data_IF_760356056541
#
_entry.id   IF_760356056541
#
_cell.length_a   1.000
_cell.length_b   1.000
_cell.length_c   1.000
_cell.angle_alpha   90.00
_cell.angle_beta   90.00
_cell.angle_gamma   90.00
#
_symmetry.space_group_name_H-M   'P 1'
#
loop_
_entity.id
_entity.type
_entity.pdbx_description
1 polymer ?
#
# COMPACT_ATOMS: atom_id res chain seq x y z
N UNK A 1 -14.21 -2.98 4.22
CA UNK A 1 -14.18 -2.80 3.01
C UNK A 1 -13.81 -1.48 2.77
N UNK A 2 -12.80 -1.50 1.55
CA UNK A 2 -11.57 -0.61 0.83
C UNK A 2 -12.39 0.15 -0.52
N UNK A 3 -12.16 1.55 -0.32
CA UNK A 3 -12.84 1.91 -1.95
C UNK A 3 -11.54 3.40 -2.23
N UNK A 4 -11.11 2.90 -3.15
CA UNK A 4 -9.89 3.69 -4.20
C UNK A 4 -10.32 3.93 -5.47
N UNK A 5 -9.72 4.97 -5.99
CA UNK A 5 -10.58 5.35 -7.32
C UNK A 5 -8.91 5.72 -8.08
N UNK A 6 -8.26 4.94 -8.26
CA UNK A 6 -6.83 4.81 -8.74
C UNK A 6 -7.06 3.97 -10.01
N UNK A 7 -6.46 4.09 -10.85
CA UNK A 7 -5.63 3.38 -12.06
C UNK A 7 -5.47 1.54 -11.66
N UNK A 8 -5.80 0.85 -12.40
CA UNK A 8 -6.41 -0.21 -12.17
C UNK A 8 -5.40 -1.33 -12.38
N UNK A 9 -3.95 -1.76 -11.66
CA UNK A 9 -3.36 -2.99 -11.97
C UNK A 9 -3.67 -4.22 -11.73
N UNK A 10 -2.82 -5.37 -11.94
CA UNK A 10 -3.61 -6.94 -12.20
C UNK A 10 -3.63 -7.24 -10.55
N UNK A 11 -3.26 -6.38 -9.83
CA UNK A 11 -3.23 -6.68 -8.48
C UNK A 11 -3.80 -5.26 -7.16
N UNK A 12 -4.64 -4.61 -8.19
CA UNK A 12 -5.62 -3.20 -7.91
C UNK A 12 -7.00 -3.86 -8.33
N UNK A 13 -8.04 -3.29 -7.10
CA UNK A 13 -9.43 -3.47 -7.71
C UNK A 13 -9.97 -1.78 -6.65
N UNK A 14 -11.20 -1.19 -7.94
CA UNK A 14 -11.68 -0.16 -7.17
C UNK A 14 -11.93 -0.38 -5.41
N UNK A 15 -12.71 -1.63 -5.19
CA UNK A 15 -12.97 -2.01 -3.94
C UNK A 15 -12.10 -3.12 -3.81
N UNK A 16 -11.32 -3.45 -2.41
CA UNK A 16 -11.01 -4.32 -1.89
C UNK A 16 -10.97 -4.78 -0.09
N UNK A 17 -10.81 -6.14 -0.04
CA UNK A 17 -10.94 -6.23 1.12
C UNK A 17 -9.52 -6.10 2.09
N UNK A 18 -9.58 -5.21 3.78
CA UNK A 18 -8.71 -5.47 4.42
C UNK A 18 -8.82 -5.95 5.62
N UNK A 19 -8.18 -6.75 5.97
CA UNK A 19 -8.34 -7.20 7.93
C UNK A 19 -7.29 -5.61 8.59
N UNK A 20 -8.32 -4.94 9.20
CA UNK A 20 -7.73 -3.74 9.48
C UNK A 20 -7.88 -3.86 11.40
N UNK A 21 -6.66 -3.47 11.65
CA UNK A 21 -6.45 -3.60 13.29
C UNK A 21 -5.94 -2.27 13.83
N UNK A 22 -6.62 -1.08 14.61
CA UNK A 22 -5.77 -0.47 15.49
C UNK A 22 -5.94 -0.51 17.06
N UNK A 23 -4.57 -0.90 17.76
CA UNK A 23 -4.42 -0.44 19.32
C UNK A 23 -3.82 0.41 20.09
N UNK A 24 -3.96 0.29 21.17
CA UNK A 24 -3.69 1.17 22.02
C UNK A 24 -2.72 0.99 23.17
N UNK A 25 -1.61 1.52 23.72
CA UNK A 25 -0.97 1.42 24.53
C UNK A 25 0.29 0.44 23.57
N UNK A 26 0.15 0.12 22.83
CA UNK A 26 1.10 -0.36 21.78
C UNK A 26 2.60 -0.04 21.64
N UNK A 27 3.15 -1.09 20.45
CA UNK A 27 4.78 -0.95 19.99
C UNK A 27 4.47 -1.57 19.00
N UNK A 28 5.52 -1.96 18.29
CA UNK A 28 5.75 -2.30 16.90
C UNK A 28 5.60 -3.48 17.18
N UNK A 29 6.25 -4.19 17.96
CA UNK A 29 6.92 -5.85 18.71
C UNK A 29 5.48 -6.29 19.20
N UNK A 30 4.44 -5.63 19.27
CA UNK A 30 2.79 -5.62 19.62
C UNK A 30 2.32 -6.59 18.13
N UNK A 31 2.92 -5.88 17.53
CA UNK A 31 1.89 -6.39 15.90
C UNK A 31 2.84 -6.70 15.08
N UNK A 32 4.04 -7.13 15.60
CA UNK A 32 4.83 -8.02 14.75
C UNK A 32 4.57 -9.36 15.37
N UNK A 33 4.59 -9.51 16.70
CA UNK A 33 4.28 -10.50 17.06
C UNK A 33 2.26 -11.13 16.82
N UNK A 34 1.70 -10.17 16.65
CA UNK A 34 0.13 -10.56 16.39
C UNK A 34 0.25 -11.01 15.14
N UNK A 35 1.03 -10.34 14.18
CA UNK A 35 0.52 -10.41 12.19
C UNK A 35 1.47 -11.50 12.42
N UNK A 36 2.71 -12.03 12.74
CA UNK A 36 3.27 -13.34 12.69
C UNK A 36 2.53 -14.24 12.56
N UNK A 37 2.15 -14.93 13.91
CA UNK A 37 1.44 -15.33 14.08
C UNK A 37 -0.18 -15.62 13.30
N UNK A 38 -1.11 -14.54 13.01
CA UNK A 38 -1.86 -13.93 12.40
C UNK A 38 -1.54 -14.77 10.52
N UNK A 39 -0.49 -14.25 10.58
CA UNK A 39 -0.15 -14.53 8.85
C UNK A 39 0.16 -16.24 8.97
N UNK A 40 0.72 -17.05 9.64
CA UNK A 40 1.50 -17.97 9.77
C UNK A 40 0.34 -18.94 9.44
N UNK A 41 -0.80 -19.04 10.60
CA UNK A 41 -1.94 -19.60 10.41
C UNK A 41 -2.51 -19.50 9.60
N UNK A 42 -2.63 -18.04 9.00
CA UNK A 42 -3.42 -17.95 7.28
C UNK A 42 -2.73 -18.94 6.38
N UNK A 43 -1.66 -19.44 6.52
CA UNK A 43 -0.85 -19.54 5.45
C UNK A 43 -0.92 -20.99 5.20
N UNK A 44 -0.56 -21.66 6.62
CA UNK A 44 -0.38 -22.76 7.39
C UNK A 44 -2.18 -23.53 6.69
N UNK A 45 -3.29 -22.39 6.36
CA UNK A 45 -4.60 -23.40 5.88
C UNK A 45 -4.54 -24.10 4.20
N UNK A 46 -3.60 -23.18 3.69
CA UNK A 46 -3.37 -23.26 2.25
C UNK A 46 -1.99 -24.71 2.47
N UNK A 47 -1.48 -24.95 3.22
CA UNK A 47 -0.40 -25.98 4.04
C UNK A 47 1.11 -25.30 3.77
N UNK A 48 0.93 -24.31 3.38
CA UNK A 48 2.16 -23.25 3.97
C UNK A 48 2.76 -23.05 4.93
N UNK A 49 3.95 -23.39 5.02
CA UNK A 49 4.79 -23.26 6.48
C UNK A 49 5.17 -21.80 5.92
N UNK A 50 5.05 -20.65 6.99
CA UNK A 50 6.01 -19.62 7.28
C UNK A 50 6.58 -19.99 8.54
N UNK A 51 8.16 -19.81 8.53
CA UNK A 51 8.93 -19.48 9.53
C UNK A 51 9.03 -18.16 10.44
N UNK A 52 9.08 -18.69 11.73
CA UNK A 52 8.62 -17.15 13.00
C UNK A 52 10.20 -17.62 13.26
N UNK A 53 10.74 -16.55 13.98
CA UNK A 53 10.18 -15.34 13.48
C UNK A 53 10.61 -14.39 12.51
N UNK A 54 9.79 -13.64 11.78
CA UNK A 54 10.14 -13.05 10.26
C UNK A 54 11.48 -12.22 10.51
N UNK A 55 12.81 -12.41 10.05
CA UNK A 55 13.26 -11.28 9.50
C UNK A 55 13.11 -10.14 9.15
N UNK A 56 13.66 -9.45 9.62
CA UNK A 56 13.47 -7.82 9.95
C UNK A 56 14.60 -7.00 8.93
N UNK A 57 14.20 -6.00 7.89
CA UNK A 57 15.13 -5.38 6.94
C UNK A 57 14.59 -4.01 7.03
N UNK A 58 15.72 -2.80 6.92
CA UNK A 58 15.33 -1.91 7.20
C UNK A 58 15.29 -1.71 5.36
N UNK A 59 14.35 -0.44 4.95
CA UNK A 59 13.91 0.34 3.94
C UNK A 59 15.11 0.12 3.23
N UNK A 60 16.34 1.12 3.91
CA UNK A 60 17.34 1.49 3.30
C UNK A 60 18.41 0.24 2.70
N UNK A 61 18.17 -0.50 3.47
CA UNK A 61 18.94 -1.88 3.19
C UNK A 61 18.01 -2.76 2.20
N UNK A 62 16.52 -2.70 2.09
CA UNK A 62 16.42 -3.46 1.26
C UNK A 62 15.93 -2.75 -0.43
N UNK A 63 16.13 -1.40 -0.67
CA UNK A 63 16.98 -0.83 -1.22
C UNK A 63 18.00 -1.22 -1.77
N UNK A 64 19.03 -0.83 -0.75
CA UNK A 64 20.47 -1.00 -1.33
C UNK A 64 21.21 -2.57 -1.85
N UNK A 65 20.16 -3.22 -1.46
CA UNK A 65 19.85 -4.94 -1.84
C UNK A 65 19.14 -5.55 -3.13
N UNK A 66 18.43 -4.80 -3.18
CA UNK A 66 17.69 -5.58 -3.79
C UNK A 66 16.50 -4.64 -4.92
N UNK A 67 16.23 -3.11 -4.92
CA UNK A 67 16.20 -2.21 -5.26
C UNK A 67 14.88 -1.63 -4.83
N UNK A 68 14.16 -2.32 -4.02
CA UNK A 68 12.20 -2.23 -3.88
C UNK A 68 12.46 -2.34 -2.09
N UNK A 69 11.37 -1.65 -1.78
CA UNK A 69 10.97 -1.76 -0.54
C UNK A 69 9.88 -2.79 -0.22
N UNK A 70 9.81 -4.02 -0.91
CA UNK A 70 8.94 -4.86 -1.03
C UNK A 70 9.64 -5.91 -2.28
N UNK A 71 11.14 -6.69 -1.24
CA UNK A 71 11.48 -7.13 -1.95
C UNK A 71 11.62 -8.94 -1.96
N UNK A 72 11.93 -9.69 -3.11
CA UNK A 72 11.75 -10.82 -3.63
C UNK A 72 13.21 -11.56 -2.93
N UNK A 73 12.98 -12.43 -1.57
CA UNK A 73 14.45 -13.08 -0.86
C UNK A 73 14.51 -14.62 -1.66
N UNK A 74 13.22 -14.95 -2.78
CA UNK A 74 13.18 -16.33 -2.99
C UNK A 74 14.34 -16.51 -3.55
N UNK A 75 15.45 -15.94 -4.68
CA UNK A 75 16.24 -15.94 -5.03
C UNK A 75 17.75 -14.57 -4.82
N UNK A 76 18.86 -15.30 -5.05
CA UNK A 76 20.12 -14.24 -4.52
C UNK A 76 19.69 -13.15 -5.52
N UNK A 77 20.81 -12.92 -6.67
CA UNK A 77 21.67 -11.17 -7.05
C UNK A 77 21.17 -10.16 -6.02
N UNK A 78 21.23 -10.26 -4.93
CA UNK A 78 21.37 -8.82 -4.31
C UNK A 78 22.81 -8.40 -4.80
N UNK A 79 22.90 -6.99 -4.52
CA UNK A 79 23.54 -5.92 -5.49
C UNK A 79 24.29 -5.62 -4.53
N UNK A 80 25.64 -5.98 -5.22
CA UNK A 80 26.65 -4.95 -4.92
C UNK A 80 27.26 -3.24 -4.81
N UNK A 81 27.76 -2.61 -4.19
CA UNK A 81 28.24 -1.11 -4.53
C UNK A 81 29.51 -1.27 -4.52
N UNK A 82 29.94 -0.69 -5.73
CA UNK A 82 31.60 -0.98 -6.24
C UNK A 82 31.74 0.87 -6.59
N UNK A 83 30.78 1.79 -6.42
CA UNK A 83 31.23 3.23 -6.33
C UNK A 83 32.56 3.74 -6.31
N UNK A 84 33.29 2.65 -5.11
CA UNK A 84 34.43 2.79 -4.07
C UNK A 84 35.36 2.56 -4.88
N UNK A 85 35.33 1.75 -5.68
CA UNK A 85 36.40 0.41 -6.67
C UNK A 85 36.66 1.41 -7.88
N UNK A 86 35.86 2.11 -8.12
CA UNK A 86 35.81 3.34 -9.59
C UNK A 86 36.50 4.83 -9.18
N UNK A 87 36.81 5.16 -7.73
CA UNK A 87 37.09 6.58 -7.16
C UNK A 87 37.97 7.04 -8.07
N UNK A 88 39.26 6.51 -8.66
CA UNK A 88 40.33 6.61 -9.30
C UNK A 88 40.23 5.98 -10.57
N UNK A 89 38.56 5.88 -11.43
CA UNK A 89 38.62 5.48 -12.68
C UNK A 89 38.99 6.07 -14.03
N UNK A 90 39.25 5.82 -14.92
CA UNK A 90 39.72 6.47 -16.27
C UNK A 90 38.76 6.38 -16.91
N UNK A 91 37.72 5.16 -17.20
CA UNK A 91 36.83 5.61 -17.38
C UNK A 91 35.44 6.41 -17.62
N UNK A 92 35.34 7.08 -18.95
CA UNK A 92 34.98 8.67 -18.91
C UNK A 92 33.28 8.89 -18.50
N UNK A 93 32.76 7.88 -18.54
CA UNK A 93 31.11 7.72 -18.31
C UNK A 93 31.29 7.77 -16.65
N UNK A 94 31.90 7.00 -16.50
CA UNK A 94 31.84 6.63 -14.50
C UNK A 94 32.44 7.80 -13.85
N UNK A 95 33.69 8.16 -14.43
CA UNK A 95 34.04 9.47 -13.77
C UNK A 95 33.53 10.71 -14.02
N UNK A 96 32.46 10.97 -15.14
CA UNK A 96 31.42 11.78 -15.10
C UNK A 96 30.14 11.77 -14.05
N UNK A 97 30.20 10.72 -13.73
CA UNK A 97 28.94 10.05 -13.03
C UNK A 97 29.46 10.84 -11.40
N UNK A 98 30.61 9.92 -10.78
CA UNK A 98 31.19 10.12 -9.64
C UNK A 98 31.39 11.88 -9.61
N UNK A 99 31.73 12.23 -10.27
CA UNK A 99 32.23 13.91 -10.41
C UNK A 99 30.70 14.39 -10.12
N UNK A 100 29.40 13.99 -9.99
CA UNK A 100 28.48 14.12 -9.90
C UNK A 100 27.84 13.74 -8.56
N UNK A 101 28.46 12.74 -7.51
CA UNK A 101 28.26 12.29 -6.46
C UNK A 101 27.29 10.58 -6.50
N UNK A 102 27.37 10.45 -8.06
CA UNK A 102 26.69 9.29 -8.28
C UNK A 102 27.09 8.20 -7.52
N UNK A 103 26.41 7.15 -8.01
CA UNK A 103 26.36 5.66 -7.63
C UNK A 103 26.63 4.76 -8.75
N UNK A 104 27.45 3.53 -8.46
CA UNK A 104 27.30 2.35 -9.20
C UNK A 104 27.65 1.32 -8.42
N UNK A 105 26.22 0.72 -8.78
CA UNK A 105 25.73 -0.97 -8.44
C UNK A 105 25.34 -1.87 -9.33
N UNK A 106 26.00 -3.28 -8.86
CA UNK A 106 25.55 -3.82 -10.01
C UNK A 106 24.93 -5.56 -9.30
N UNK A 107 24.88 -6.68 -9.87
CA UNK A 107 24.54 -7.94 -9.50
C UNK A 107 25.09 -8.73 -10.53
N UNK A 108 25.49 -10.20 -9.52
CA UNK A 108 26.19 -11.28 -10.64
C UNK A 108 25.34 -12.17 -10.46
N UNK A 109 24.63 -12.04 -12.00
CA UNK A 109 24.01 -13.78 -12.85
C UNK A 109 25.24 -15.03 -12.52
N UNK A 110 25.09 -15.72 -11.73
CA UNK A 110 26.12 -17.20 -11.56
C UNK A 110 25.89 -18.04 -12.63
N UNK A 111 26.44 -18.39 -13.28
CA UNK A 111 26.74 -19.33 -13.94
C UNK A 111 25.79 -19.25 -15.28
N UNK A 112 25.85 -18.42 -16.06
CA UNK A 112 24.61 -18.10 -16.63
C UNK A 112 25.31 -17.18 -17.91
N UNK A 113 26.69 -17.29 -18.18
CA UNK A 113 27.54 -16.59 -19.24
C UNK A 113 27.33 -17.23 -20.62
N UNK A 114 26.42 -18.31 -20.90
CA UNK A 114 26.28 -19.04 -22.04
C UNK A 114 24.65 -18.49 -22.75
N UNK A 115 24.22 -18.49 -21.41
CA UNK A 115 22.66 -17.80 -21.92
C UNK A 115 22.71 -16.59 -22.51
N UNK A 116 23.43 -15.86 -21.51
CA UNK A 116 23.74 -14.02 -21.41
C UNK A 116 24.72 -14.09 -21.95
N UNK A 117 24.93 -14.61 -23.63
CA UNK A 117 26.03 -13.78 -24.19
C UNK A 117 26.28 -12.55 -24.66
N UNK A 118 27.45 -12.22 -25.26
CA UNK A 118 28.02 -11.32 -25.39
C UNK A 118 26.60 -10.49 -26.24
N UNK A 119 26.12 -11.04 -27.30
CA UNK A 119 25.29 -10.41 -28.57
C UNK A 119 23.74 -10.16 -27.81
N UNK A 120 23.32 -10.98 -26.81
CA UNK A 120 22.16 -10.91 -26.21
C UNK A 120 22.10 -9.44 -25.07
N UNK A 121 23.66 -9.60 -23.88
CA UNK A 121 24.01 -8.36 -23.26
C UNK A 121 24.04 -7.32 -24.22
N UNK A 122 24.18 -7.26 -25.32
CA UNK A 122 24.83 -5.81 -26.04
C UNK A 122 23.42 -5.44 -26.65
N UNK A 123 22.69 -6.11 -27.17
CA UNK A 123 21.78 -5.80 -28.03
C UNK A 123 20.48 -5.77 -27.87
N UNK A 124 19.91 -6.46 -26.42
CA UNK A 124 18.98 -6.46 -26.00
C UNK A 124 18.84 -6.10 -24.55
N UNK A 125 19.74 -6.54 -23.86
CA UNK A 125 19.89 -5.99 -22.34
C UNK A 125 20.27 -4.40 -22.46
N UNK A 126 21.10 -4.25 -22.87
CA UNK A 126 21.57 -2.35 -22.98
C UNK A 126 21.08 -1.90 -23.87
N UNK A 127 20.17 -2.05 -25.25
CA UNK A 127 19.88 -0.65 -25.76
C UNK A 127 18.52 -1.07 -25.39
N UNK A 128 17.44 -2.34 -25.07
CA UNK A 128 16.15 -2.18 -25.45
C UNK A 128 15.47 -2.22 -24.11
N UNK A 129 16.55 -3.26 -23.24
CA UNK A 129 15.95 -3.07 -21.88
C UNK A 129 16.22 -2.91 -21.05
N UNK A 130 16.80 -2.25 -20.15
CA UNK A 130 17.70 -1.28 -19.30
C UNK A 130 17.27 0.42 -20.14
N UNK A 131 17.07 0.63 -20.93
CA UNK A 131 16.42 2.11 -21.16
C UNK A 131 15.19 2.20 -20.91
N UNK A 132 14.44 0.86 -21.48
CA UNK A 132 12.97 0.91 -21.00
C UNK A 132 13.19 0.65 -19.51
N UNK A 133 13.94 0.29 -18.56
CA UNK A 133 13.69 0.55 -17.28
C UNK A 133 14.11 1.61 -16.48
N UNK A 134 14.14 2.51 -17.52
CA UNK A 134 14.84 4.55 -17.44
C UNK A 134 16.22 4.22 -17.44
N UNK A 135 17.00 3.56 -17.17
CA UNK A 135 18.55 4.15 -17.26
C UNK A 135 18.98 3.76 -18.40
N UNK A 136 20.13 4.95 -18.57
CA UNK A 136 20.73 5.14 -19.74
C UNK A 136 21.73 4.48 -19.88
N UNK A 137 22.05 3.60 -19.76
CA UNK A 137 22.41 2.51 -20.01
C UNK A 137 23.16 1.45 -18.86
N UNK A 138 24.10 0.14 -19.30
CA UNK A 138 24.00 -0.95 -19.09
C UNK A 138 25.36 -1.27 -19.73
N UNK A 139 26.57 -1.37 -17.98
CA UNK A 139 27.84 -2.14 -18.15
C UNK A 139 27.45 -3.73 -17.74
N UNK A 140 27.92 -4.37 -18.49
CA UNK A 140 28.16 -6.15 -18.18
C UNK A 140 29.33 -6.66 -18.47
N UNK A 141 29.90 -7.37 -17.53
CA UNK A 141 30.96 -8.43 -18.23
C UNK A 141 30.86 -9.79 -17.50
N UNK A 142 31.44 -10.55 -18.76
CA UNK A 142 31.27 -12.36 -18.40
C UNK A 142 32.76 -12.50 -17.71
N UNK A 143 32.89 -13.52 -16.78
CA UNK A 143 33.97 -14.27 -15.96
C UNK A 143 34.51 -15.14 -17.23
N UNK A 144 35.17 -15.46 -18.12
CA UNK A 144 36.09 -16.23 -18.87
C UNK A 144 37.62 -16.48 -18.67
N UNK A 145 37.74 -17.95 -18.68
CA UNK A 145 38.88 -18.73 -18.78
C UNK A 145 39.87 -17.62 -18.95
N UNK A 146 39.80 -16.85 -19.74
CA UNK A 146 40.72 -15.91 -20.05
C UNK A 146 40.54 -14.43 -19.05
N UNK A 147 39.99 -14.42 -18.27
CA UNK A 147 39.27 -13.12 -17.29
C UNK A 147 38.05 -12.25 -17.84
N UNK A 148 37.79 -11.41 -17.39
CA UNK A 148 36.31 -10.46 -18.12
C UNK A 148 36.41 -10.25 -19.06
N UNK A 149 34.87 -10.75 -19.95
CA UNK A 149 35.22 -10.12 -21.46
C UNK A 149 34.44 -9.14 -21.29
N UNK A 150 34.30 -8.11 -22.18
CA UNK A 150 33.19 -6.88 -21.97
C UNK A 150 33.95 -5.86 -22.78
N UNK A 151 33.30 -5.33 -23.72
CA UNK A 151 33.42 -3.42 -24.24
C UNK A 151 34.35 -2.66 -23.56
N UNK A 152 34.40 -2.83 -22.54
CA UNK A 152 34.51 -2.11 -21.34
C UNK A 152 35.85 -2.35 -20.42
N UNK A 153 35.99 -3.66 -20.38
CA UNK A 153 36.77 -3.99 -19.47
C UNK A 153 38.31 -3.21 -19.90
N UNK A 154 38.81 -2.96 -20.54
CA UNK A 154 39.96 -2.35 -21.70
C UNK A 154 40.30 -1.39 -21.31
N UNK A 155 39.40 -0.44 -20.57
CA UNK A 155 39.44 0.69 -19.78
C UNK A 155 39.26 0.74 -18.53
N UNK A 156 39.95 -0.67 -17.86
CA UNK A 156 39.66 -0.42 -16.33
C UNK A 156 41.17 -1.08 -16.42
N UNK A 157 41.77 -0.79 -15.02
CA UNK A 157 43.24 -0.97 -14.59
C UNK A 157 43.03 -2.49 -13.97
N UNK A 158 44.15 -3.34 -13.76
CA UNK A 158 44.02 -4.43 -13.37
C UNK A 158 43.64 -4.51 -11.90
N UNK A 159 43.78 -3.74 -10.87
CA UNK A 159 43.28 -3.61 -9.47
C UNK A 159 41.65 -3.15 -9.67
N UNK A 160 40.95 -2.46 -10.42
CA UNK A 160 39.79 -2.16 -10.72
C UNK A 160 38.85 -3.85 -11.03
N UNK A 161 39.48 -4.37 -12.11
CA UNK A 161 39.10 -5.73 -12.65
C UNK A 161 39.09 -6.73 -11.52
N UNK A 162 40.23 -6.82 -10.52
CA UNK A 162 40.24 -7.52 -9.13
C UNK A 162 39.60 -7.49 -8.14
N UNK A 163 39.39 -6.18 -7.83
CA UNK A 163 38.09 -5.95 -7.16
C UNK A 163 37.06 -5.67 -7.42
N UNK A 164 36.26 -5.80 -8.68
CA UNK A 164 35.40 -6.10 -8.93
C UNK A 164 35.11 -7.28 -8.81
N UNK A 165 35.82 -8.27 -9.31
CA UNK A 165 36.20 -9.95 -9.43
C UNK A 165 35.43 -10.24 -7.89
N UNK A 166 36.15 -10.08 -7.22
CA UNK A 166 36.55 -9.76 -5.43
C UNK A 166 34.78 -9.69 -4.97
N UNK A 167 34.63 -8.43 -5.09
CA UNK A 167 33.23 -7.61 -4.41
C UNK A 167 32.24 -8.76 -5.00
N UNK A 168 32.08 -8.96 -6.18
CA UNK A 168 30.79 -9.70 -6.90
C UNK A 168 31.33 -11.70 -6.61
N UNK A 169 32.00 -11.64 -6.10
CA UNK A 169 32.51 -13.09 -5.69
C UNK A 169 32.18 -14.04 -6.69
N UNK A 170 32.43 -13.02 -7.90
CA UNK A 170 32.34 -13.58 -9.68
C UNK A 170 33.32 -14.72 -9.86
N UNK A 171 32.91 -16.20 -10.21
CA UNK A 171 33.14 -17.36 -11.09
C UNK A 171 33.28 -17.48 -12.34
N UNK A 172 34.19 -18.43 -12.53
CA UNK A 172 33.75 -18.69 -14.20
C UNK A 172 32.34 -18.91 -14.58
N UNK A 173 32.15 -18.39 -15.44
CA UNK A 173 30.43 -18.46 -16.27
C UNK A 173 29.53 -17.81 -16.22
N UNK A 174 30.42 -16.80 -14.57
CA UNK A 174 29.38 -15.87 -14.37
C UNK A 174 28.99 -14.55 -14.89
N UNK A 175 27.76 -13.81 -15.16
CA UNK A 175 27.71 -12.41 -15.40
C UNK A 175 27.90 -10.72 -14.45
N UNK A 176 28.47 -10.09 -14.90
CA UNK A 176 28.37 -8.80 -13.94
C UNK A 176 27.27 -8.26 -14.74
N UNK A 177 26.75 -7.61 -13.95
CA UNK A 177 25.52 -6.22 -14.35
C UNK A 177 25.83 -5.23 -13.92
N UNK A 178 25.98 -3.80 -14.34
CA UNK A 178 26.00 -2.90 -13.63
C UNK A 178 25.43 -1.84 -14.50
N UNK A 179 25.07 -1.04 -13.18
CA UNK A 179 24.11 0.79 -13.28
C UNK A 179 24.82 1.18 -12.74
N UNK A 180 24.89 2.60 -13.41
CA UNK A 180 25.69 3.91 -12.83
C UNK A 180 25.22 5.33 -13.43
N UNK A 181 24.36 5.55 -12.29
CA UNK A 181 23.47 7.35 -12.56
C UNK A 181 24.00 8.11 -11.51
N UNK A 182 24.13 9.44 -11.77
CA UNK A 182 23.85 9.96 -10.75
C UNK A 182 22.67 10.45 -9.25
N UNK A 183 21.44 9.50 -9.79
CA UNK A 183 20.56 9.17 -8.77
C UNK A 183 20.72 7.70 -8.46
N UNK A 184 20.71 8.05 -7.14
CA UNK A 184 21.16 6.57 -6.24
C UNK A 184 19.38 6.07 -6.42
N UNK A 185 18.44 6.57 -6.79
CA UNK A 185 16.94 6.07 -6.77
C UNK A 185 16.83 5.33 -8.14
N UNK A 186 17.36 5.96 -8.97
CA UNK A 186 17.18 5.10 -10.62
C UNK A 186 18.12 4.01 -10.52
N UNK A 187 19.27 4.39 -9.97
CA UNK A 187 20.31 2.99 -9.79
C UNK A 187 19.74 1.65 -8.98
N UNK A 188 19.10 1.95 -8.04
CA UNK A 188 18.10 1.27 -7.42
C UNK A 188 16.96 0.50 -7.64
N UNK A 189 16.01 1.56 -8.49
CA UNK A 189 15.03 1.09 -9.16
C UNK A 189 15.18 0.30 -10.61
N UNK A 190 16.29 0.37 -11.25
CA UNK A 190 16.58 -0.36 -12.80
C UNK A 190 17.19 -1.34 -12.85
N UNK A 191 18.17 -1.86 -11.30
CA UNK A 191 18.78 -2.66 -11.13
C UNK A 191 17.55 -4.04 -10.31
N UNK A 192 16.85 -3.36 -9.60
CA UNK A 192 15.96 -4.10 -9.03
C UNK A 192 15.01 -4.63 -10.15
N UNK A 193 14.29 -4.00 -10.56
CA UNK A 193 13.43 -4.68 -12.19
C UNK A 193 14.26 -5.50 -13.01
N UNK A 194 15.74 -5.02 -13.06
CA UNK A 194 16.52 -5.70 -13.77
C UNK A 194 17.07 -7.00 -13.21
N UNK A 195 16.75 -6.89 -11.88
CA UNK A 195 17.22 -8.49 -11.07
C UNK A 195 16.07 -9.13 -11.42
N UNK A 196 14.92 -8.84 -11.13
CA UNK A 196 13.41 -9.83 -11.38
C UNK A 196 13.31 -10.19 -12.86
N UNK A 197 13.40 -9.51 -13.79
CA UNK A 197 13.20 -9.66 -15.24
C UNK A 197 14.75 -10.87 -15.48
N UNK A 198 15.43 -10.49 -15.12
CA UNK A 198 16.83 -11.95 -15.13
C UNK A 198 16.09 -12.78 -14.34
N UNK A 199 15.64 -13.03 -12.78
CA UNK A 199 15.30 -13.92 -12.18
C UNK A 199 14.17 -14.77 -12.96
N UNK A 200 13.06 -13.94 -13.56
CA UNK A 200 11.85 -14.73 -14.33
C UNK A 200 12.24 -15.04 -15.68
N UNK A 201 12.89 -14.85 -16.29
CA UNK A 201 13.96 -14.80 -17.91
C UNK A 201 14.78 -16.56 -17.38
N UNK A 202 15.24 -16.62 -16.68
CA UNK A 202 16.44 -17.24 -16.42
C UNK A 202 15.73 -18.48 -15.32
N UNK A 203 14.41 -18.42 -15.34
CA UNK A 203 13.72 -19.44 -13.95
C UNK A 203 14.73 -19.77 -12.78
N UNK A 204 15.21 -18.56 -12.14
CA UNK A 204 15.82 -18.89 -10.76
C UNK A 204 14.82 -18.22 -9.62
N UNK A 205 13.63 -18.09 -9.98
CA UNK A 205 12.77 -18.26 -8.57
C UNK A 205 11.94 -19.56 -8.49
N UNK A 206 12.38 -19.95 -7.13
CA UNK A 206 11.29 -21.22 -6.71
C UNK A 206 9.85 -20.65 -6.59
N UNK A 207 8.90 -21.40 -7.24
CA UNK A 207 7.29 -21.09 -7.35
C UNK A 207 7.20 -21.36 -5.55
N UNK A 208 7.30 -22.82 -4.86
CA UNK A 208 6.81 -23.48 -3.67
C UNK A 208 7.80 -22.81 -2.17
N UNK A 209 8.58 -21.62 -3.02
CA UNK A 209 9.35 -21.09 -1.26
C UNK A 209 8.47 -20.08 -0.84
N UNK A 210 9.05 -19.49 -0.01
CA UNK A 210 7.66 -18.59 0.73
C UNK A 210 8.33 -17.61 1.81
N UNK A 211 9.06 -16.72 1.68
CA UNK A 211 10.32 -15.61 2.53
C UNK A 211 9.30 -14.38 2.74
N UNK A 212 8.97 -14.59 4.50
CA UNK A 212 8.08 -13.44 4.91
C UNK A 212 9.29 -12.71 5.24
N UNK A 213 8.99 -11.15 5.94
CA UNK A 213 9.64 -10.40 6.33
C UNK A 213 9.23 -9.15 6.40
N UNK A 214 9.59 -8.64 7.08
CA UNK A 214 9.11 -7.21 7.86
C UNK A 214 10.15 -6.40 7.40
N UNK A 215 9.91 -5.21 6.53
CA UNK A 215 10.21 -3.80 6.32
C UNK A 215 10.40 -3.06 7.06
N UNK A 216 11.02 -1.48 7.33
CA UNK A 216 10.96 -1.06 8.64
C UNK A 216 11.83 -0.16 8.35
N UNK A 217 11.94 1.24 8.90
CA UNK A 217 12.44 2.33 9.48
C UNK A 217 12.51 3.24 7.65
N UNK A 218 11.70 3.24 7.04
CA UNK A 218 10.95 4.03 5.63
C UNK A 218 11.40 5.57 5.80
N UNK A 219 11.14 6.02 5.31
CA UNK A 219 11.61 7.86 5.70
C UNK A 219 10.27 7.94 5.49
N UNK A 220 10.03 9.09 6.72
CA UNK A 220 9.08 9.63 6.75
C UNK A 220 8.04 10.86 5.47
N UNK A 221 9.47 11.38 5.17
CA UNK A 221 9.18 12.08 3.63
C UNK A 221 9.42 11.91 2.23
N UNK A 222 9.41 12.43 1.21
CA UNK A 222 9.91 11.90 0.09
C UNK A 222 9.73 13.22 -0.72
N UNK A 223 11.17 13.37 -1.11
CA UNK A 223 11.54 15.03 -1.68
C UNK A 223 10.29 15.47 -2.98
N UNK A 224 9.84 16.32 -3.03
CA UNK A 224 8.92 16.46 -4.51
C UNK A 224 9.76 18.01 -5.08
N UNK A 225 9.21 18.25 -6.10
CA UNK A 225 9.95 19.67 -6.78
C UNK A 225 9.60 21.07 -5.99
N UNK A 226 8.42 20.71 -4.69
CA UNK A 226 8.35 22.31 -4.29
C UNK A 226 8.03 21.76 -2.80
N UNK A 227 9.15 20.86 -2.08
CA UNK A 227 9.73 20.37 -0.81
C UNK A 227 9.38 18.84 -0.62
N UNK A 228 8.17 18.54 0.59
CA UNK A 228 8.23 17.41 0.53
C UNK A 228 6.99 16.87 0.75
N UNK A 229 6.46 15.52 0.36
CA UNK A 229 5.24 14.64 0.69
C UNK A 229 5.40 13.59 1.67
N UNK A 230 4.19 12.76 2.31
CA UNK A 230 4.52 12.06 3.49
C UNK A 230 4.49 10.78 2.27
N UNK A 231 5.59 9.89 2.86
CA UNK A 231 5.85 8.45 2.17
C UNK A 231 4.43 7.54 2.93
N UNK A 232 3.84 7.60 3.69
CA UNK A 232 2.79 6.39 4.07
C UNK A 232 1.69 7.51 4.21
N UNK A 233 1.31 7.78 5.35
CA UNK A 233 -0.42 8.81 5.80
C UNK A 233 0.53 9.70 6.94
N UNK A 234 -0.13 11.04 6.51
CA UNK A 234 0.62 12.04 7.36
C UNK A 234 0.29 12.30 8.95
N UNK A 235 -0.10 10.50 10.01
CA UNK A 235 -0.41 10.54 10.87
C UNK A 235 1.01 9.95 11.35
N UNK A 236 1.67 9.14 10.50
CA UNK A 236 2.66 8.30 10.73
C UNK A 236 3.85 9.08 12.03
N UNK A 237 4.08 8.22 13.13
CA UNK A 237 4.78 9.01 13.79
C UNK A 237 6.67 8.53 13.56
N UNK A 238 7.43 9.71 14.05
CA UNK A 238 8.22 9.92 13.27
C UNK A 238 9.37 9.18 14.07
N UNK A 239 10.78 8.67 13.52
CA UNK A 239 11.52 8.34 15.20
C UNK A 239 12.28 8.85 15.84
N UNK A 240 11.90 10.56 15.88
CA UNK A 240 12.29 11.25 16.53
C UNK A 240 11.43 12.79 16.57
N UNK A 241 11.06 13.51 17.49
CA UNK A 241 10.25 14.44 17.90
C UNK A 241 11.10 15.96 17.46
N UNK A 242 12.48 15.85 17.97
CA UNK A 242 13.32 16.83 18.08
C UNK A 242 13.72 17.42 16.30
N UNK A 243 13.46 17.96 15.47
CA UNK A 243 13.30 18.21 14.43
C UNK A 243 12.99 19.72 13.86
N UNK A 244 13.46 20.36 12.77
CA UNK A 244 12.67 21.86 12.14
C UNK A 244 12.30 21.34 11.14
N UNK A 245 11.05 21.74 11.69
CA UNK A 245 9.86 21.81 10.22
C UNK A 245 10.21 22.34 8.51
N UNK A 246 11.05 23.10 8.85
CA UNK A 246 11.76 24.04 7.87
C UNK A 246 13.04 23.82 7.31
N UNK A 247 13.80 22.50 7.74
CA UNK A 247 14.83 22.33 7.53
C UNK A 247 14.73 20.94 6.54
N UNK A 248 14.93 21.20 4.99
CA UNK A 248 14.60 20.69 4.40
C UNK A 248 15.53 18.76 4.30
N UNK A 249 16.78 19.03 4.67
CA UNK A 249 17.86 18.00 5.03
C UNK A 249 17.71 17.35 6.07
N UNK A 250 16.94 17.81 7.19
CA UNK A 250 16.23 17.64 8.41
C UNK A 250 14.98 16.53 8.13
N UNK A 251 14.18 17.19 7.61
CA UNK A 251 12.89 16.49 7.12
C UNK A 251 13.35 14.71 6.62
N UNK A 252 14.27 14.92 5.34
CA UNK A 252 14.90 14.03 4.13
C UNK A 252 15.37 13.03 5.10
N UNK A 253 15.99 13.25 6.28
CA UNK A 253 16.68 12.28 7.20
C UNK A 253 15.83 11.65 8.42
N UNK A 254 14.29 12.14 8.21
CA UNK A 254 13.28 11.53 9.45
C UNK A 254 13.08 10.16 8.85
N UNK A 255 13.15 9.34 10.08
CA UNK A 255 12.58 8.10 9.45
C UNK A 255 11.10 7.51 9.93
N UNK A 256 10.36 6.55 9.59
CA UNK A 256 8.95 6.60 10.36
C UNK A 256 8.98 5.51 11.18
N UNK A 257 8.65 5.51 12.15
CA UNK A 257 7.67 4.05 13.05
C UNK A 257 6.58 3.21 12.15
N UNK A 258 6.40 3.15 10.84
CA UNK A 258 6.02 2.31 10.05
C UNK A 258 6.70 0.63 9.64
N UNK A 259 5.75 0.25 8.99
CA UNK A 259 6.51 -1.51 8.48
C UNK A 259 5.73 -1.88 7.93
N UNK A 260 5.87 -2.75 6.87
CA UNK A 260 5.11 -3.71 6.06
C UNK A 260 5.73 -5.25 6.07
N UNK A 261 5.04 -5.88 6.05
CA UNK A 261 4.66 -7.21 5.89
C UNK A 261 4.81 -7.53 4.86
N UNK A 262 6.18 -8.24 4.21
CA UNK A 262 6.24 -8.13 2.71
C UNK A 262 6.33 -9.79 2.68
N UNK A 263 5.60 -10.52 1.56
CA UNK A 263 6.08 -12.37 1.45
C UNK A 263 6.17 -12.19 -0.45
N UNK A 264 7.49 -12.76 -0.75
CA UNK A 264 7.75 -12.85 -2.11
C UNK A 264 7.30 -11.94 -2.84
N UNK A 265 8.12 -10.14 -2.85
CA UNK A 265 8.02 -9.32 -3.57
C UNK A 265 6.79 -8.67 -3.33
N UNK A 266 5.43 -8.85 -3.21
CA UNK A 266 4.51 -8.78 -2.06
C UNK A 266 4.25 -8.06 -0.81
N UNK A 267 3.68 -6.96 -1.17
CA UNK A 267 3.59 -6.40 0.06
C UNK A 267 1.98 -6.87 0.46
N UNK A 268 2.27 -7.37 1.47
CA UNK A 268 0.74 -8.37 2.05
C UNK A 268 -0.24 -7.41 3.31
N UNK A 269 0.90 -6.17 3.86
CA UNK A 269 -0.29 -4.99 4.40
C UNK A 269 0.49 -4.18 5.10
N UNK A 270 0.40 -3.13 5.90
CA UNK A 270 1.67 -2.06 6.20
C UNK A 270 0.67 -1.40 7.36
N UNK A 271 1.57 -0.92 8.10
CA UNK A 271 1.05 -0.13 8.93
C UNK A 271 2.16 1.15 10.04
N UNK A 272 1.62 1.94 10.68
CA UNK A 272 2.65 2.60 11.88
C UNK A 272 1.98 2.81 12.89
N UNK A 273 2.98 2.85 13.70
CA UNK A 273 2.75 4.15 14.78
C UNK A 273 2.08 4.91 14.52
N UNK A 274 1.34 5.64 15.71
CA UNK A 274 0.18 7.18 15.14
C UNK A 274 0.68 7.85 15.95
N UNK A 275 0.74 9.17 15.01
CA UNK A 275 1.01 10.18 16.29
C UNK A 275 -0.53 10.46 17.01
N UNK A 276 0.13 10.65 18.13
CA UNK A 276 -1.16 10.88 19.06
C UNK A 276 -0.54 12.73 20.39
N UNK A 277 -0.11 12.92 20.03
CA UNK A 277 0.64 14.84 20.59
C UNK A 277 -0.30 15.72 19.50
N UNK A 278 -0.58 16.97 19.50
CA UNK A 278 -1.17 18.13 18.85
C UNK A 278 -0.13 18.64 18.62
N UNK A 279 0.66 18.90 18.88
CA UNK A 279 1.89 20.16 18.70
C UNK A 279 2.65 18.94 17.62
N UNK A 280 3.34 17.82 17.71
CA UNK A 280 3.86 17.23 16.59
C UNK A 280 2.68 16.92 15.28
N UNK A 281 1.80 17.49 15.34
CA UNK A 281 0.57 16.67 14.20
C UNK A 281 1.10 17.57 13.07
N UNK A 282 0.97 19.07 14.51
CA UNK A 282 0.86 20.41 13.46
C UNK A 282 2.04 20.53 12.74
N UNK A 283 3.03 20.23 13.87
CA UNK A 283 4.64 20.06 13.56
C UNK A 283 5.17 19.72 11.92
N UNK A 284 4.42 18.65 11.07
CA UNK A 284 3.91 17.64 10.72
C UNK A 284 3.19 18.26 9.25
N UNK A 285 1.94 18.76 9.94
CA UNK A 285 1.56 19.44 8.62
C UNK A 285 2.06 20.55 8.10
N UNK A 286 3.11 21.85 8.77
CA UNK A 286 3.40 22.53 8.55
C UNK A 286 4.76 22.33 7.58
N UNK A 287 5.48 21.14 7.80
CA UNK A 287 6.24 20.01 7.12
C UNK A 287 6.12 20.05 5.86
N UNK A 288 4.79 19.62 5.73
CA UNK A 288 3.93 19.41 4.07
C UNK A 288 3.41 20.62 3.19
N UNK A 289 3.50 21.64 3.96
CA UNK A 289 3.44 22.87 3.55
C UNK A 289 2.07 23.21 3.12
N UNK A 290 1.04 22.54 4.88
CA UNK A 290 -0.41 23.03 4.67
C UNK A 290 -0.54 24.41 5.74
N UNK A 291 -1.36 25.19 4.82
CA UNK A 291 -1.60 26.33 5.57
C UNK A 291 -2.51 26.29 6.71
N UNK A 292 -2.88 26.78 7.60
CA UNK A 292 -3.43 26.82 8.97
C UNK A 292 -4.77 26.56 9.02
N UNK A 293 -5.37 27.37 7.69
CA UNK A 293 -6.75 27.16 6.93
C UNK A 293 -6.86 25.84 6.53
N UNK A 294 -6.05 25.27 5.61
CA UNK A 294 -6.25 23.91 5.03
C UNK A 294 -6.09 22.74 6.31
N UNK A 295 -5.50 23.04 7.34
CA UNK A 295 -5.35 21.80 8.20
C UNK A 295 -6.91 22.12 9.73
N UNK A 296 -7.39 23.35 9.36
CA UNK A 296 -8.40 23.23 10.20
C UNK A 296 -9.68 22.70 9.34
N UNK A 297 -9.75 23.40 8.19
CA UNK A 297 -10.52 22.56 6.88
C UNK A 297 -10.85 21.36 6.78
N UNK A 298 -9.61 20.77 6.51
CA UNK A 298 -9.44 19.31 6.64
C UNK A 298 -9.32 18.27 7.66
N UNK A 299 -8.19 18.72 8.63
CA UNK A 299 -8.31 18.12 10.14
C UNK A 299 -8.40 18.48 11.39
N UNK A 300 -8.97 19.88 11.46
CA UNK A 300 -9.37 20.14 12.89
C UNK A 300 -10.54 19.54 13.55
N UNK A 301 -11.08 18.55 12.75
CA UNK A 301 -11.37 17.67 13.91
C UNK A 301 -10.76 16.43 14.41
N UNK A 302 -9.59 16.08 13.90
CA UNK A 302 -8.57 15.48 14.55
C UNK A 302 -7.76 16.23 15.12
N UNK A 303 -7.18 17.04 14.90
CA UNK A 303 -5.88 17.91 16.17
C UNK A 303 -7.41 17.81 17.17
N UNK A 304 -8.68 18.67 17.42
CA UNK A 304 -9.27 18.86 18.55
C UNK A 304 -9.15 17.37 19.04
N UNK A 305 -9.55 16.03 18.12
CA UNK A 305 -9.44 14.60 18.98
C UNK A 305 -8.01 14.41 20.22
N UNK A 306 -6.98 14.94 19.56
CA UNK A 306 -5.37 14.65 20.00
C UNK A 306 -6.23 15.44 21.51
N UNK A 307 -6.88 16.69 21.28
CA UNK A 307 -6.25 16.96 23.10
C UNK A 307 -7.59 16.91 24.35
N UNK A 308 -8.38 15.83 23.57
CA UNK A 308 -9.16 15.00 24.82
C UNK A 308 -8.24 13.60 25.48
N UNK A 309 -7.04 13.68 24.82
CA UNK A 309 -6.04 12.35 25.72
C UNK A 309 -6.39 11.27 25.14
N UNK A 310 -5.94 11.68 23.73
CA UNK A 310 -5.36 10.17 22.61
C UNK A 310 -4.16 9.54 23.62
N UNK A 311 -4.62 8.52 23.22
CA UNK A 311 -3.58 7.42 23.63
C UNK A 311 -2.60 6.98 22.75
N UNK A 312 -1.25 6.53 23.01
CA UNK A 312 -0.32 5.97 22.67
C UNK A 312 -1.15 4.79 21.58
N UNK A 313 -0.81 4.68 19.73
CA UNK A 313 -1.44 3.78 19.29
C UNK A 313 -1.03 3.64 17.92
N UNK A 314 -1.25 2.13 17.59
CA UNK A 314 -0.72 2.02 16.02
C UNK A 314 -1.81 1.21 16.00
N UNK A 315 -1.64 0.40 14.79
CA UNK A 315 -2.24 -0.13 13.63
C UNK A 315 -1.44 -0.70 12.30
N UNK A 316 -2.37 -1.75 11.65
CA UNK A 316 -2.02 -1.96 10.54
C UNK A 316 -3.04 -2.67 9.61
N UNK A 317 -3.17 -2.90 8.26
CA UNK A 317 -4.04 -3.35 7.62
C UNK A 317 -3.46 -4.36 6.60
N UNK A 318 -4.00 -5.67 6.96
CA UNK A 318 -3.56 -6.75 5.71
C UNK A 318 -4.53 -6.60 4.77
N UNK A 319 -4.28 -7.00 3.31
CA UNK A 319 -4.67 -6.99 2.32
C UNK A 319 -5.16 -8.42 1.89
N UNK A 320 -6.18 -8.50 2.31
CA UNK A 320 -7.01 -10.17 2.16
C UNK A 320 -7.19 -11.00 1.32
N UNK A 321 -7.80 -10.15 0.12
CA UNK A 321 -7.63 -10.45 -1.37
C UNK A 321 -6.15 -11.05 -1.30
N UNK A 322 -4.75 -10.28 -1.39
CA UNK A 322 -3.92 -10.48 -1.42
C UNK A 322 -3.22 -11.82 -1.29
N UNK A 323 -3.71 -11.98 0.51
CA UNK A 323 -3.26 -13.40 1.05
C UNK A 323 -3.81 -14.58 0.42
N UNK A 324 -5.13 -14.62 0.29
CA UNK A 324 -5.82 -15.62 -0.25
C UNK A 324 -5.42 -16.14 -1.13
N UNK A 325 -5.18 -15.31 -2.72
CA UNK A 325 -4.22 -15.03 -4.14
C UNK A 325 -3.02 -15.98 -3.83
N UNK A 326 -2.85 -15.26 -2.82
CA UNK A 326 -1.03 -15.69 -2.78
C UNK A 326 -0.91 -17.71 -1.69
N UNK A 327 -1.79 -17.22 -0.92
CA UNK A 327 -2.15 -19.43 -0.75
C UNK A 327 -2.70 -20.13 -1.71
N UNK A 328 -3.77 -19.30 -2.85
CA UNK A 328 -4.33 -20.39 -3.82
C UNK A 328 -3.20 -20.20 -5.00
N UNK A 329 -1.85 -19.77 -4.83
CA UNK A 329 -1.23 -19.49 -5.97
C UNK A 329 -2.01 -19.41 -7.52
N UNK A 330 -2.96 -18.55 -7.14
CA UNK A 330 -3.47 -17.57 -8.01
C UNK A 330 -3.20 -16.75 -9.04
N UNK A 331 -2.65 -16.25 -10.12
CA UNK A 331 -2.30 -15.21 -10.61
C UNK A 331 -2.52 -13.57 -10.78
N UNK A 332 -3.82 -13.79 -10.05
CA UNK A 332 -4.21 -12.57 -9.69
C UNK A 332 -5.54 -12.65 -8.70
N UNK A 333 -5.50 -11.26 -8.18
CA UNK A 333 -6.79 -11.12 -7.16
C UNK A 333 -7.90 -10.70 -7.26
N UNK A 334 -8.23 -10.78 -8.84
CA UNK A 334 -9.43 -11.11 -9.38
C UNK A 334 -10.21 -12.91 -9.23
N UNK A 335 -9.07 -13.02 -9.04
CA UNK A 335 -9.46 -15.48 -9.23
C UNK A 335 -10.49 -15.34 -7.89
N UNK A 336 -10.04 -14.02 -6.69
CA UNK A 336 -10.67 -14.69 -5.26
C UNK A 336 -11.51 -14.00 -4.79
N UNK A 337 -11.97 -13.01 -6.01
CA UNK A 337 -13.24 -12.03 -5.75
C UNK A 337 -14.04 -12.54 -6.48
N UNK A 338 -15.20 -12.46 -6.04
CA UNK A 338 -16.59 -13.19 -6.52
C UNK A 338 -17.22 -12.26 -7.77
N UNK A 339 -17.11 -10.78 -7.99
CA UNK A 339 -17.76 -10.08 -8.97
C UNK A 339 -16.24 -8.96 -9.04
N UNK A 340 -15.52 -9.38 -9.82
CA UNK A 340 -14.62 -8.10 -10.12
C UNK A 340 -14.44 -7.41 -10.68
N UNK A 341 -13.89 -6.15 -11.20
CA UNK A 341 -14.05 -4.97 -12.14
C UNK A 341 -12.48 -5.41 -13.18
N UNK A 342 -13.15 -5.08 -14.27
CA UNK A 342 -11.67 -5.01 -15.52
C UNK A 342 -11.16 -4.14 -15.06
N UNK A 343 -9.68 -3.65 -16.01
CA UNK A 343 -8.86 -3.00 -15.97
C UNK A 343 -9.51 -0.81 -15.80
N UNK A 344 -10.97 -1.04 -16.38
CA UNK A 344 -11.33 -0.11 -16.57
C UNK A 344 -12.52 0.41 -15.37
N UNK A 345 -12.15 -0.30 -14.58
CA UNK A 345 -13.01 -0.15 -12.93
C UNK A 345 -14.48 -1.06 -13.32
N UNK A 346 -14.99 -1.23 -15.05
CA UNK A 346 -16.22 -1.45 -14.92
C UNK A 346 -16.17 -3.19 -14.70
N UNK A 347 -17.75 -3.13 -14.64
CA UNK A 347 -17.97 -4.86 -14.45
C UNK A 347 -18.83 -5.65 -15.33
N UNK A 348 -18.30 -6.32 -16.36
CA UNK A 348 -18.78 -6.85 -17.18
C UNK A 348 -20.13 -7.12 -17.26
N UNK A 349 -20.59 -8.20 -15.79
CA UNK A 349 -21.54 -8.97 -15.52
C UNK A 349 -22.32 -7.94 -15.54
N UNK A 350 -22.87 -6.76 -14.83
CA UNK A 350 -23.94 -5.88 -14.63
C UNK A 350 -23.88 -4.67 -15.72
N UNK A 351 -23.01 -4.50 -16.30
CA UNK A 351 -22.75 -3.35 -16.93
C UNK A 351 -22.30 -2.23 -16.27
N UNK A 352 -21.83 -2.22 -14.97
CA UNK A 352 -21.74 -1.08 -14.13
C UNK A 352 -20.27 -0.61 -14.30
N UNK A 353 -20.03 0.79 -14.49
CA UNK A 353 -21.19 1.70 -14.46
C UNK A 353 -21.73 2.21 -15.45
N UNK A 354 -23.20 2.58 -15.24
CA UNK A 354 -24.30 3.18 -16.38
C UNK A 354 -25.24 4.35 -16.30
N UNK A 355 -25.21 5.22 -16.74
CA UNK A 355 -25.78 6.32 -17.06
C UNK A 355 -26.97 5.86 -16.05
N UNK A 356 -27.37 7.17 -15.32
CA UNK A 356 -28.56 7.49 -14.14
C UNK A 356 -29.74 7.90 -14.79
N UNK A 357 -30.88 8.36 -14.33
CA UNK A 357 -32.12 9.10 -14.89
C UNK A 357 -31.83 10.50 -14.25
N UNK A 358 -32.00 11.08 -15.15
CA UNK A 358 -32.29 12.78 -15.14
C UNK A 358 -32.77 13.17 -13.62
N UNK A 359 -33.71 12.64 -13.65
CA UNK A 359 -34.96 12.60 -11.99
C UNK A 359 -34.20 12.39 -10.98
N UNK A 360 -32.69 11.51 -11.11
CA UNK A 360 -32.27 11.26 -9.97
C UNK A 360 -30.68 12.12 -9.65
N UNK A 361 -30.31 12.80 -10.92
CA UNK A 361 -29.61 14.00 -10.89
C UNK A 361 -30.19 15.32 -10.17
N UNK A 362 -31.43 15.17 -10.97
CA UNK A 362 -32.21 16.65 -10.13
C UNK A 362 -32.28 16.33 -8.46
N UNK A 363 -32.66 15.38 -8.31
CA UNK A 363 -32.86 15.26 -6.87
C UNK A 363 -31.81 15.23 -6.10
N UNK A 364 -30.34 14.80 -6.29
CA UNK A 364 -29.11 15.83 -6.08
C UNK A 364 -28.46 16.44 -6.08
N UNK A 365 -29.00 17.70 -7.05
CA UNK A 365 -28.04 18.82 -7.45
C UNK A 365 -27.72 18.66 -8.28
N UNK A 366 -27.38 17.71 -9.00
CA UNK A 366 -26.49 17.19 -10.03
C UNK A 366 -26.56 17.45 -11.46
N UNK A 367 -28.03 17.78 -11.67
CA UNK A 367 -28.11 18.01 -13.38
C UNK A 367 -27.40 19.45 -13.86
N UNK A 368 -27.16 20.21 -13.02
CA UNK A 368 -26.24 21.24 -13.15
C UNK A 368 -24.12 20.64 -13.42
N UNK A 369 -23.92 19.87 -13.52
CA UNK A 369 -22.57 19.69 -13.56
C UNK A 369 -22.07 19.92 -15.45
N UNK A 370 -22.89 20.24 -15.80
CA UNK A 370 -22.84 20.46 -17.78
C UNK A 370 -23.80 21.72 -17.59
N UNK A 371 -23.85 23.16 -17.45
CA UNK A 371 -24.96 23.81 -17.27
C UNK A 371 -26.46 23.68 -16.97
N UNK A 372 -26.74 24.51 -16.12
CA UNK A 372 -28.06 25.36 -16.04
C UNK A 372 -29.26 25.15 -16.63
N UNK A 373 -29.94 24.47 -16.15
CA UNK A 373 -31.62 24.24 -16.11
C UNK A 373 -32.17 23.80 -14.83
N UNK A 374 -32.17 24.46 -14.11
CA UNK A 374 -33.43 24.34 -12.59
C UNK A 374 -34.76 23.91 -13.83
N UNK A 375 -35.56 23.07 -13.40
CA UNK A 375 -36.65 22.48 -13.56
C UNK A 375 -38.08 22.97 -12.42
N UNK A 376 -38.84 23.36 -13.39
CA UNK A 376 -40.01 24.10 -12.61
C UNK A 376 -40.65 23.19 -11.87
N UNK A 377 -40.37 23.48 -10.41
CA UNK A 377 -40.87 22.83 -8.95
C UNK A 377 -39.68 22.16 -8.50
N UNK A 378 -38.87 22.98 -7.61
CA UNK A 378 -37.88 22.63 -6.98
C UNK A 378 -38.11 23.56 -5.86
N UNK A 379 -38.86 24.11 -5.82
CA UNK A 379 -38.86 25.62 -4.60
C UNK A 379 -40.38 25.60 -3.75
N UNK A 380 -41.14 24.75 -4.22
CA UNK A 380 -42.44 24.12 -2.71
C UNK A 380 -42.00 23.62 -2.31
N UNK A 381 -42.33 24.92 -0.65
CA UNK A 381 -42.48 23.85 0.15
C UNK A 381 -42.33 22.82 0.64
N UNK A 382 -41.42 21.47 0.61
CA UNK A 382 -42.11 19.95 0.94
C UNK A 382 -42.07 20.16 2.36
N UNK A 383 -43.04 19.72 2.60
CA UNK A 383 -43.35 19.25 4.54
C UNK A 383 -42.27 18.62 4.75
N UNK A 384 -41.39 18.82 5.71
CA UNK A 384 -40.03 18.08 6.27
C UNK A 384 -40.09 16.79 6.53
N UNK A 385 -40.98 16.55 7.26
CA UNK A 385 -41.06 14.96 7.65
C UNK A 385 -41.55 13.73 5.94
N UNK A 386 -42.33 14.51 4.53
CA UNK A 386 -41.94 14.12 3.30
C UNK A 386 -40.98 14.53 2.74
N UNK A 387 -39.86 14.82 3.10
CA UNK A 387 -38.28 15.35 2.84
C UNK A 387 -37.83 14.61 3.56
N UNK A 388 -37.33 14.19 4.66
CA UNK A 388 -36.99 13.24 5.76
C UNK A 388 -37.11 11.67 5.18
N UNK A 389 -39.03 11.52 5.02
CA UNK A 389 -39.34 9.89 4.61
C UNK A 389 -38.51 9.42 3.45
N UNK A 390 -38.83 10.83 2.56
CA UNK A 390 -38.21 10.32 1.17
C UNK A 390 -36.77 10.42 0.40
N UNK A 391 -36.19 10.98 1.56
CA UNK A 391 -34.64 10.94 1.74
C UNK A 391 -34.03 10.03 2.20
N UNK A 392 -34.64 9.42 3.55
CA UNK A 392 -33.82 8.28 4.15
C UNK A 392 -34.87 6.88 3.48
N UNK A 393 -35.19 6.99 2.21
CA UNK A 393 -36.57 5.99 1.94
C UNK A 393 -36.89 5.08 2.77
N UNK A 394 -37.69 5.32 3.66
CA UNK A 394 -38.28 5.55 4.70
C UNK A 394 -39.82 5.37 4.41
N UNK A 395 -40.89 4.44 4.33
CA UNK A 395 -42.13 5.22 3.69
C UNK A 395 -42.88 4.79 5.28
N UNK A 396 -43.27 6.31 5.55
CA UNK A 396 -44.21 6.71 6.52
C UNK A 396 -45.61 6.09 6.28
N UNK A 397 -46.32 5.37 6.77
CA UNK A 397 -47.64 5.15 6.89
C UNK A 397 -48.56 6.22 7.24
N UNK A 398 -49.68 6.10 7.05
CA UNK A 398 -50.69 7.60 6.97
C UNK A 398 -51.05 7.73 8.47
N UNK A 399 -51.14 6.69 8.77
CA UNK A 399 -51.75 6.06 10.91
C UNK A 399 -50.56 6.74 11.73
N UNK A 400 -48.96 6.21 11.20
CA UNK A 400 -47.84 7.12 11.82
C UNK A 400 -47.38 8.55 11.75
N UNK A 401 -47.69 8.79 10.62
CA UNK A 401 -47.51 10.73 10.08
C UNK A 401 -47.79 11.23 11.12
N UNK A 402 -48.87 11.38 11.95
CA UNK A 402 -49.47 12.43 12.79
C UNK A 402 -48.18 12.13 14.45
N UNK A 403 -47.82 11.25 14.77
CA UNK A 403 -46.77 10.82 16.00
C UNK A 403 -45.34 11.35 15.46
N UNK A 404 -44.94 10.98 14.18
CA UNK A 404 -44.24 11.82 13.44
C UNK A 404 -43.69 13.09 13.69
N UNK A 405 -44.89 13.77 12.76
CA UNK A 405 -44.83 15.40 12.68
C UNK A 405 -44.91 16.09 14.19
N UNK A 406 -45.82 15.31 15.22
CA UNK A 406 -45.41 15.83 16.70
C UNK A 406 -44.14 15.70 17.31
N UNK A 407 -43.51 14.72 17.20
CA UNK A 407 -42.02 14.01 17.71
C UNK A 407 -41.15 15.16 16.80
N UNK A 408 -41.34 15.59 15.49
CA UNK A 408 -39.86 16.49 14.84
C UNK A 408 -40.29 17.59 15.74
N UNK A 409 -41.69 18.15 15.50
CA UNK A 409 -41.62 19.47 16.02
C UNK A 409 -41.33 19.98 18.04
N UNK A 410 -41.47 18.40 18.60
CA UNK A 410 -40.89 17.82 20.41
C UNK A 410 -39.43 18.18 20.02
N UNK A 411 -38.71 17.79 19.11
CA UNK A 411 -37.26 17.50 18.46
C UNK A 411 -37.06 19.48 18.54
N UNK A 412 -37.85 19.53 17.29
CA UNK A 412 -37.34 21.49 17.17
C UNK A 412 -37.63 22.42 18.55
N UNK A 413 -38.23 22.06 19.31
CA UNK A 413 -38.92 23.18 20.47
C UNK A 413 -37.52 22.98 21.46
N UNK A 414 -37.14 21.44 22.28
CA UNK A 414 -35.91 21.07 22.64
C UNK A 414 -34.63 21.51 21.78
N UNK A 415 -34.73 21.31 20.83
CA UNK A 415 -33.49 21.98 19.91
C UNK A 415 -33.59 23.79 20.67
N UNK A 416 -34.80 24.58 20.52
CA UNK A 416 -34.74 25.80 20.42
C UNK A 416 -34.41 26.31 21.99
N UNK A 417 -35.19 24.95 23.18
CA UNK A 417 -34.53 25.35 24.80
C UNK A 417 -33.50 25.07 24.85
N UNK A 418 -32.56 24.22 24.44
CA UNK A 418 -31.14 24.00 24.02
C UNK A 418 -30.25 25.48 24.00
N UNK A 419 -30.96 25.85 22.67
CA UNK A 419 -29.89 26.75 21.91
C UNK A 419 -30.31 27.91 23.30
N UNK A 420 -31.34 28.11 23.58
CA UNK A 420 -31.90 29.46 24.36
C UNK A 420 -31.38 29.53 25.94
N UNK A 421 -31.28 28.28 26.24
CA UNK A 421 -30.21 28.06 27.56
C UNK A 421 -28.83 27.47 27.41
N UNK A 422 -28.19 27.85 26.53
CA UNK A 422 -26.91 27.08 26.03
C UNK A 422 -26.03 27.83 27.40
N UNK A 423 -25.59 27.50 28.25
CA UNK A 423 -25.01 27.92 29.13
C UNK A 423 -23.28 27.77 28.74
N UNK A 424 -22.79 28.81 30.03
CA UNK A 424 -21.39 29.09 29.65
C UNK A 424 -20.34 27.78 30.10
N UNK A 425 -20.66 27.17 30.72
CA UNK A 425 -20.51 25.89 31.85
C UNK A 425 -19.59 25.00 31.02
N UNK A 426 -18.93 24.09 31.55
CA UNK A 426 -18.25 22.64 31.01
C UNK A 426 -19.50 21.71 30.88
N UNK A 427 -19.02 21.24 30.00
CA UNK A 427 -20.61 19.94 29.74
C UNK A 427 -19.96 19.22 30.74
N UNK A 428 -21.19 18.64 31.98
CA UNK A 428 -21.52 17.49 32.59
C UNK A 428 -20.98 16.32 31.55
N UNK A 429 -19.71 15.91 31.85
CA UNK A 429 -19.37 14.23 31.81
C UNK A 429 -19.56 13.49 32.40
N UNK A 430 -20.24 12.14 32.39
CA UNK A 430 -20.22 11.16 33.39
C UNK A 430 -18.64 10.35 32.67
N UNK A 431 -17.74 9.33 33.34
CA UNK A 431 -17.18 8.65 32.92
C UNK A 431 -18.08 7.56 32.85
N UNK A 432 -18.17 6.28 32.18
CA UNK A 432 -19.34 5.43 32.65
C UNK A 432 -17.28 4.44 32.22
N UNK A 433 -17.42 3.80 32.98
CA UNK A 433 -16.53 2.48 32.59
C UNK A 433 -16.41 1.47 31.77
N UNK A 434 -15.84 1.53 30.45
CA UNK A 434 -15.86 0.53 29.74
C UNK A 434 -16.24 -1.15 30.13
N UNK A 435 -17.21 -1.81 29.90
CA UNK A 435 -17.34 -3.17 30.20
C UNK A 435 -17.51 -3.34 28.77
N UNK A 436 -16.45 -4.51 28.55
CA UNK A 436 -16.11 -4.66 26.95
C UNK A 436 -17.12 -6.07 27.13
N UNK A 437 -18.90 -5.85 26.27
CA UNK A 437 -19.52 -6.87 26.12
C UNK A 437 -18.85 -7.50 25.11
N UNK A 438 -18.00 -8.61 25.12
CA UNK A 438 -18.41 -9.64 24.64
C UNK A 438 -19.16 -10.54 24.35
N UNK A 439 -19.34 -11.54 23.19
CA UNK A 439 -20.18 -12.36 23.09
C UNK A 439 -19.57 -13.72 24.03
N UNK A 440 -20.19 -13.61 24.94
CA UNK A 440 -19.88 -15.14 26.02
C UNK A 440 -20.41 -16.36 24.86
N UNK A 441 -18.59 -16.97 25.14
CA UNK A 441 -18.60 -18.09 24.10
C UNK A 441 -17.29 -18.05 23.32
N UNK A 442 -16.29 -18.84 23.78
CA UNK A 442 -15.10 -18.88 22.94
C UNK A 442 -15.13 -20.05 21.92
N UNK A 443 -16.12 -20.89 21.60
CA UNK A 443 -16.60 -21.72 21.22
C UNK A 443 -17.58 -21.32 19.87
N UNK A 444 -16.72 -21.99 18.28
CA UNK A 444 -17.50 -21.66 17.85
C UNK A 444 -19.13 -22.19 17.74
N UNK A 445 -20.24 -21.47 17.83
CA UNK A 445 -21.16 -22.09 17.43
C UNK A 445 -21.76 -22.26 15.92
N UNK A 446 -22.35 -23.70 15.63
CA UNK A 446 -23.18 -23.64 14.27
C UNK A 446 -24.43 -23.29 14.04
N UNK A 447 -24.72 -22.40 13.16
CA UNK A 447 -25.81 -21.40 13.49
C UNK A 447 -27.12 -22.49 13.18
N UNK A 448 -28.07 -22.31 14.20
CA UNK A 448 -29.17 -23.30 13.94
C UNK A 448 -29.98 -23.50 12.52
N UNK A 449 -29.68 -22.45 12.10
CA UNK A 449 -30.37 -22.36 10.07
C UNK A 449 -29.53 -23.36 9.43
N UNK A 450 -27.98 -23.46 9.55
CA UNK A 450 -27.12 -24.51 9.11
C UNK A 450 -27.36 -25.72 9.26
N UNK A 451 -27.43 -26.17 11.07
CA UNK A 451 -27.91 -27.16 11.99
C UNK A 451 -29.37 -28.08 11.02
N UNK A 452 -30.43 -26.87 10.66
CA UNK A 452 -31.93 -27.12 10.13
C UNK A 452 -31.28 -27.15 8.03
N UNK A 453 -30.24 -27.09 7.76
CA UNK A 453 -30.43 -27.30 6.59
C UNK A 453 -31.12 -25.42 5.84
N UNK A 454 -31.70 -24.71 6.43
CA UNK A 454 -32.44 -23.73 6.32
C UNK A 454 -31.63 -22.81 5.68
N UNK A 455 -30.22 -22.66 5.96
CA UNK A 455 -30.02 -21.41 5.50
C UNK A 455 -28.89 -21.40 3.78
N UNK A 456 -28.98 -22.42 2.94
CA UNK A 456 -29.86 -22.58 1.89
C UNK A 456 -30.13 -23.49 1.07
N UNK A 457 -31.35 -23.73 1.59
CA UNK A 457 -32.76 -24.47 0.87
C UNK A 457 -33.35 -24.21 -0.36
N UNK A 458 -32.98 -22.51 0.07
CA UNK A 458 -32.95 -22.53 -1.59
C UNK A 458 -32.11 -21.97 -2.75
N UNK A 459 -30.64 -23.14 -2.54
CA UNK A 459 -29.61 -22.87 -3.50
C UNK A 459 -30.49 -24.09 -4.95
N UNK A 460 -30.37 -23.48 -6.01
CA UNK A 460 -30.58 -24.63 -7.21
C UNK A 460 -30.64 -25.59 -7.38
N UNK A 461 -29.32 -26.32 -6.56
CA UNK A 461 -28.38 -27.23 -6.98
C UNK A 461 -27.41 -27.33 -6.12
N UNK A 462 -27.30 -28.75 -5.89
CA UNK A 462 -26.12 -28.81 -5.42
C UNK A 462 -25.06 -29.80 -5.93
N UNK A 463 -23.55 -29.74 -6.28
CA UNK A 463 -22.88 -30.56 -6.94
C UNK A 463 -21.60 -31.22 -6.24
N UNK A 464 -21.11 -31.67 -5.88
CA UNK A 464 -19.72 -32.08 -5.32
C UNK A 464 -19.62 -31.35 -3.80
N UNK A 465 -20.44 -30.79 -3.43
CA UNK A 465 -20.28 -30.00 -2.20
C UNK A 465 -20.16 -28.65 -2.30
N UNK A 466 -20.85 -27.87 -3.73
CA UNK A 466 -20.65 -26.66 -3.89
C UNK A 466 -22.09 -26.68 -4.25
N UNK A 467 -22.64 -25.25 -3.79
CA UNK A 467 -24.17 -24.85 -3.89
C UNK A 467 -24.02 -24.08 -5.47
N UNK A 468 -24.89 -24.43 -6.25
CA UNK A 468 -25.42 -23.59 -7.23
C UNK A 468 -26.26 -22.61 -6.56
N UNK A 469 -26.07 -20.96 -6.52
CA UNK A 469 -26.45 -19.59 -7.00
C UNK A 469 -27.38 -19.51 -7.83
N UNK A 470 -28.40 -19.05 -7.65
CA UNK A 470 -29.58 -18.61 -8.49
C UNK A 470 -29.20 -17.38 -9.05
N UNK A 471 -29.17 -17.80 -10.67
CA UNK A 471 -29.08 -16.85 -11.56
C UNK A 471 -29.70 -15.52 -11.34
N UNK A 472 -29.00 -14.80 -10.85
CA UNK A 472 -29.65 -13.26 -10.57
C UNK A 472 -29.87 -12.14 -11.69
N UNK A 473 -29.42 -12.92 -12.73
CA UNK A 473 -29.61 -11.80 -14.41
C UNK A 473 -30.27 -12.88 -15.06
N UNK A 474 -31.86 -12.80 -15.70
CA UNK A 474 -31.77 -12.79 -17.33
C UNK A 474 -31.58 -11.60 -17.67
#
# INVERSE_FOLDING_TARGET
>A
RCFRDEDLRPNQQPEFTQLDLEASFIDEEFIYALFEELSARMFEVGGIMLPRPYPRMTWLDAMNTTGSDRPDLRFGMTFQDCTDVFADTKYGIFKQILGRGGCIKGINVKGQSERLSKNVLQNEYAKEIVPGLGAKGMTWMRDLDNGLESNIVQFFSENERSEILKRFEAKKGDVILMIADPSWRLVCSALGQLRLHIAERLDLIPDDAFYPLWVTEFPLFEATENGVTSSHHPFTMPDRTDFDSENMEELLSLRSRAYDLVVNGEELGGGSIRINDRDLQNKIFKALGLSETDVEDKFGFFLRALEYGAPPHGGIALGVDRVVAMILGTPSIREVIAFPKNRSAFCPLTQAPSPVASAQLAELGLLDLGKGQLLPGSMEQQDLVDSLSWVSRIKIHEDERTAIVASVHDAETLAALVSRHKGDGEPLFSVVAPENHTREGKEARTSPFVARGDLLKYAPAVKGGYYKVASILE
#
